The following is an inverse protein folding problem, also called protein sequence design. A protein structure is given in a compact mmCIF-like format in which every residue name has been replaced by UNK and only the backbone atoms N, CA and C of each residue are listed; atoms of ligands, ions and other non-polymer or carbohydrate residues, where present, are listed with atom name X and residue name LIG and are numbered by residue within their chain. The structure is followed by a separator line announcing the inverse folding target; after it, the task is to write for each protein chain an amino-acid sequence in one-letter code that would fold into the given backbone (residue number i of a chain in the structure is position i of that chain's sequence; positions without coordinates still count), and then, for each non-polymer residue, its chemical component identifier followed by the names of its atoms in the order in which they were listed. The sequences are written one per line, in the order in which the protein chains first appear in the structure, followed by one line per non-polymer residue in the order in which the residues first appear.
data_IF_695668061827
#
_entry.id   IF_695668061827
#
_cell.length_a   1.000
_cell.length_b   1.000
_cell.length_c   1.000
_cell.angle_alpha   90.00
_cell.angle_beta   90.00
_cell.angle_gamma   90.00
#
_symmetry.space_group_name_H-M   'P 1'
#
loop_
_entity.id
_entity.type
_entity.pdbx_description
1 polymer ?
#
# COMPACT_ATOMS: atom_id res chain seq x y z
N UNK A 1 -17.21 -46.61 39.71
CA UNK A 1 -17.66 -46.45 38.09
C UNK A 1 -17.90 -45.46 37.17
N UNK A 2 -16.95 -44.47 37.35
CA UNK A 2 -16.57 -43.23 36.55
C UNK A 2 -15.52 -43.93 34.98
N UNK A 3 -14.74 -44.63 35.22
CA UNK A 3 -13.74 -44.80 33.94
C UNK A 3 -14.52 -45.21 32.71
N UNK A 4 -15.63 -45.73 32.44
CA UNK A 4 -16.27 -46.03 31.00
C UNK A 4 -16.55 -44.72 30.40
N UNK A 5 -17.09 -43.86 31.08
CA UNK A 5 -17.87 -42.99 30.68
C UNK A 5 -16.45 -41.57 29.79
N UNK A 6 -15.87 -41.52 30.94
CA UNK A 6 -14.15 -41.04 30.14
C UNK A 6 -13.29 -41.86 29.07
N UNK A 7 -13.68 -42.52 29.51
CA UNK A 7 -13.10 -43.06 27.69
C UNK A 7 -13.83 -43.28 26.53
N UNK A 8 -15.38 -43.25 27.45
CA UNK A 8 -16.08 -42.75 25.74
C UNK A 8 -15.91 -41.15 25.34
N UNK A 9 -15.56 -40.31 26.05
CA UNK A 9 -15.89 -39.04 25.82
C UNK A 9 -14.38 -38.71 24.89
N UNK A 10 -13.48 -39.57 25.68
CA UNK A 10 -11.96 -39.17 24.74
C UNK A 10 -12.01 -39.81 23.72
N UNK A 11 -12.85 -40.89 23.01
CA UNK A 11 -12.78 -41.92 22.06
C UNK A 11 -13.87 -40.73 21.06
N UNK A 12 -14.80 -40.38 21.32
CA UNK A 12 -15.97 -39.42 20.73
C UNK A 12 -15.03 -38.24 20.27
N UNK A 13 -14.28 -37.61 21.46
CA UNK A 13 -13.32 -36.59 20.74
C UNK A 13 -12.23 -36.32 19.65
N UNK A 14 -11.86 -38.06 20.10
CA UNK A 14 -10.82 -38.29 18.83
C UNK A 14 -11.22 -38.59 17.60
N UNK A 15 -12.53 -38.86 17.42
CA UNK A 15 -13.02 -39.24 16.28
C UNK A 15 -13.52 -37.39 15.88
N UNK A 16 -14.10 -36.48 16.16
CA UNK A 16 -14.43 -35.34 16.10
C UNK A 16 -13.34 -34.59 15.77
N UNK A 17 -12.01 -34.43 16.50
CA UNK A 17 -10.92 -34.11 16.13
C UNK A 17 -10.36 -34.78 14.67
N UNK A 18 -10.59 -35.92 14.17
CA UNK A 18 -10.18 -36.64 13.21
C UNK A 18 -10.55 -36.35 11.70
N UNK A 19 -12.26 -35.99 12.13
CA UNK A 19 -13.20 -35.30 11.29
C UNK A 19 -12.52 -34.11 10.93
N UNK A 20 -12.44 -32.93 12.11
CA UNK A 20 -12.28 -31.45 12.06
C UNK A 20 -10.66 -31.39 10.86
N UNK A 21 -9.95 -32.25 11.28
CA UNK A 21 -8.66 -32.44 10.52
C UNK A 21 -8.54 -32.57 9.43
N UNK A 22 -9.42 -33.70 8.76
CA UNK A 22 -9.47 -34.37 7.57
C UNK A 22 -10.39 -33.12 6.60
N UNK A 23 -11.26 -32.16 7.51
CA UNK A 23 -11.30 -31.36 6.85
C UNK A 23 -10.95 -30.14 6.43
N UNK A 24 -10.44 -29.75 7.12
CA UNK A 24 -9.28 -28.70 7.13
C UNK A 24 -8.19 -29.23 5.77
N UNK A 25 -7.91 -30.34 6.13
CA UNK A 25 -6.94 -30.82 5.05
C UNK A 25 -7.34 -31.11 3.51
N UNK A 26 -8.81 -30.95 3.86
CA UNK A 26 -9.57 -31.35 2.41
C UNK A 26 -9.54 -29.77 1.65
N UNK A 27 -10.04 -28.51 2.65
CA UNK A 27 -9.86 -27.36 2.49
C UNK A 27 -8.70 -26.45 1.85
N UNK A 28 -7.69 -26.97 2.59
CA UNK A 28 -6.14 -26.60 2.35
C UNK A 28 -5.75 -26.89 0.71
N UNK A 29 -6.10 -28.45 0.80
CA UNK A 29 -5.38 -28.93 -0.64
C UNK A 29 -6.07 -28.51 -1.56
N UNK A 30 -7.71 -28.26 -1.39
CA UNK A 30 -8.25 -27.56 -2.61
C UNK A 30 -8.42 -26.14 -2.70
N UNK A 31 -7.89 -25.29 -1.58
CA UNK A 31 -7.43 -23.77 -1.65
C UNK A 31 -5.94 -23.90 -2.42
N UNK A 32 -5.30 -24.57 -2.03
CA UNK A 32 -3.19 -25.04 -3.11
C UNK A 32 -3.92 -25.21 -4.38
N UNK A 33 -4.69 -26.21 -4.69
CA UNK A 33 -5.10 -26.62 -6.38
C UNK A 33 -4.99 -25.47 -6.79
N UNK A 34 -6.01 -24.90 -6.54
CA UNK A 34 -7.08 -22.98 -7.00
C UNK A 34 -5.79 -22.83 -7.15
N UNK A 35 -4.73 -22.31 -6.41
CA UNK A 35 -3.39 -21.30 -6.21
C UNK A 35 -2.65 -22.15 -7.63
N UNK A 36 -2.28 -23.00 -7.45
CA UNK A 36 -1.14 -23.65 -8.29
C UNK A 36 -1.87 -23.77 -9.98
N UNK A 37 -3.38 -24.09 -9.68
CA UNK A 37 -3.86 -23.78 -11.11
C UNK A 37 -3.91 -22.35 -11.97
N UNK A 38 -3.94 -21.52 -11.09
CA UNK A 38 -4.37 -20.23 -11.25
C UNK A 38 -2.78 -19.37 -11.63
N UNK A 39 -1.65 -19.62 -10.75
CA UNK A 39 -0.36 -19.72 -11.03
C UNK A 39 -0.17 -20.58 -12.34
N UNK A 40 -0.24 -21.69 -12.59
CA UNK A 40 -0.23 -21.52 -14.04
C UNK A 40 -0.80 -21.55 -15.30
N UNK A 41 -2.00 -21.29 -14.93
CA UNK A 41 -2.69 -19.99 -16.15
C UNK A 41 -2.27 -19.13 -16.32
N UNK A 42 -2.08 -17.95 -15.01
CA UNK A 42 -1.03 -16.85 -15.34
C UNK A 42 0.05 -17.05 -15.71
N UNK A 43 0.87 -18.12 -16.27
CA UNK A 43 2.20 -18.18 -16.88
C UNK A 43 2.22 -18.54 -18.23
N UNK A 44 0.86 -18.73 -18.85
CA UNK A 44 0.90 -19.31 -19.86
C UNK A 44 0.04 -17.84 -20.75
N UNK A 45 -0.20 -16.42 -20.08
CA UNK A 45 -0.99 -15.71 -20.94
C UNK A 45 0.25 -14.89 -21.98
N UNK A 46 -0.46 -14.22 -23.11
CA UNK A 46 0.63 -13.85 -23.65
C UNK A 46 1.13 -12.28 -22.91
N UNK A 47 2.33 -11.64 -23.50
CA UNK A 47 2.42 -10.07 -23.26
C UNK A 47 1.47 -9.41 -24.17
N UNK A 48 0.73 -8.59 -22.89
CA UNK A 48 0.24 -7.41 -23.56
C UNK A 48 0.74 -6.10 -23.53
N UNK A 49 0.59 -5.37 -24.31
CA UNK A 49 0.79 -3.65 -24.35
C UNK A 49 0.17 -2.83 -22.86
N UNK A 50 1.18 -2.36 -22.17
CA UNK A 50 1.14 -1.59 -21.24
C UNK A 50 1.28 0.11 -21.23
N UNK A 51 1.60 0.47 -22.09
CA UNK A 51 2.26 1.70 -22.57
C UNK A 51 0.97 2.55 -22.13
N UNK A 52 -0.24 2.19 -22.28
CA UNK A 52 -1.64 2.85 -21.68
C UNK A 52 -2.05 3.01 -20.21
N UNK A 53 -1.01 2.11 -19.19
CA UNK A 53 -1.29 1.96 -17.95
C UNK A 53 -0.86 3.55 -17.05
N UNK A 54 -1.42 3.91 -16.38
CA UNK A 54 -1.59 4.60 -15.22
C UNK A 54 -0.42 5.58 -14.89
N UNK A 55 0.75 5.46 -15.52
CA UNK A 55 1.97 5.84 -15.20
C UNK A 55 1.93 7.31 -14.31
N UNK A 56 3.05 7.50 -12.98
CA UNK A 56 2.70 8.82 -12.38
C UNK A 56 4.13 8.68 -13.42
N UNK A 57 3.74 10.66 -13.10
CA UNK A 57 4.46 11.64 -13.76
C UNK A 57 4.89 12.43 -12.56
N UNK A 58 6.33 12.54 -12.26
CA UNK A 58 6.71 13.38 -11.36
C UNK A 58 7.10 14.83 -12.12
N UNK A 59 5.97 15.61 -11.65
CA UNK A 59 6.08 17.49 -11.99
C UNK A 59 7.11 18.03 -11.01
N UNK A 60 8.32 18.55 -10.96
CA UNK A 60 9.18 18.93 -10.40
C UNK A 60 8.69 20.52 -9.91
N UNK A 61 8.03 21.04 -10.51
CA UNK A 61 7.73 22.57 -10.70
C UNK A 61 6.59 22.54 -9.33
N UNK A 62 5.94 21.16 -8.86
CA UNK A 62 4.85 21.26 -8.29
C UNK A 62 5.27 21.08 -6.62
N UNK A 63 6.68 21.01 -6.58
CA UNK A 63 7.40 20.36 -4.74
C UNK A 63 7.73 21.57 -4.71
N UNK A 64 8.15 21.82 -3.82
CA UNK A 64 8.96 22.87 -3.10
C UNK A 64 10.47 22.82 -2.86
N UNK A 65 10.89 21.89 -3.88
CA UNK A 65 12.64 22.41 -4.11
C UNK A 65 13.28 23.81 -3.65
N UNK A 66 14.33 23.33 -2.64
CA UNK A 66 15.00 24.68 -2.22
C UNK A 66 16.36 24.56 -2.57
N UNK A 67 17.33 25.36 -2.73
CA UNK A 67 18.60 25.18 -2.43
C UNK A 67 19.22 25.16 -1.09
N UNK A 68 19.82 24.58 -0.66
CA UNK A 68 20.31 23.90 0.52
C UNK A 68 21.55 23.67 0.91
N UNK A 69 22.28 24.03 2.36
CA UNK A 69 23.37 22.90 2.21
C UNK A 69 23.22 21.85 3.64
N UNK A 70 22.18 21.58 3.20
CA UNK A 70 21.12 20.63 4.21
C UNK A 70 21.12 19.36 3.40
N UNK A 71 22.25 17.97 3.53
CA UNK A 71 22.59 17.10 3.00
C UNK A 71 21.12 16.00 3.26
N UNK A 72 20.55 16.31 3.97
CA UNK A 72 19.19 15.10 4.74
C UNK A 72 17.97 15.95 3.43
N UNK A 73 17.69 17.40 3.34
CA UNK A 73 16.67 17.48 2.67
C UNK A 73 17.22 17.14 1.05
N UNK A 74 18.66 17.49 0.84
CA UNK A 74 18.67 17.71 -0.73
C UNK A 74 18.89 16.09 -0.92
N UNK A 75 19.04 14.84 -0.11
CA UNK A 75 19.02 13.51 -0.42
C UNK A 75 17.45 13.16 -0.83
N UNK A 76 16.78 13.81 -0.37
CA UNK A 76 15.19 13.53 -0.90
C UNK A 76 14.93 14.47 -2.10
N UNK A 77 15.40 15.75 -2.16
CA UNK A 77 15.63 16.35 -3.65
C UNK A 77 16.03 15.88 -4.70
N UNK A 78 17.43 15.22 -4.34
CA UNK A 78 18.00 14.28 -5.39
C UNK A 78 16.66 12.79 -5.38
N UNK A 79 16.88 12.41 -4.72
CA UNK A 79 15.98 10.80 -5.21
C UNK A 79 14.57 11.17 -5.94
N UNK A 80 13.52 12.57 -5.47
CA UNK A 80 13.01 12.72 -6.18
C UNK A 80 13.33 13.25 -7.98
N UNK A 81 14.19 13.84 -7.85
CA UNK A 81 14.27 14.26 -8.93
C UNK A 81 15.23 12.68 -9.94
N UNK A 82 15.56 12.25 -9.56
CA UNK A 82 16.18 10.56 -10.03
C UNK A 82 15.00 9.82 -10.34
N UNK A 83 13.76 9.87 -9.36
CA UNK A 83 12.66 9.19 -9.56
C UNK A 83 11.91 9.79 -11.24
N UNK A 84 11.65 11.30 -11.15
CA UNK A 84 11.40 11.80 -12.03
C UNK A 84 11.61 11.28 -13.94
N UNK A 85 12.72 10.96 -13.71
CA UNK A 85 13.18 10.38 -14.69
C UNK A 85 12.95 8.46 -15.31
N UNK A 86 12.17 8.15 -14.04
CA UNK A 86 11.72 6.56 -14.47
C UNK A 86 10.22 6.68 -14.87
N UNK A 87 9.80 5.29 -15.27
CA UNK A 87 8.30 5.08 -15.20
C UNK A 87 8.10 4.53 -13.64
N UNK A 88 6.83 5.14 -13.53
CA UNK A 88 6.65 4.64 -11.69
C UNK A 88 4.67 4.15 -11.90
N UNK A 89 4.72 3.15 -11.25
CA UNK A 89 3.31 2.86 -11.14
C UNK A 89 2.96 2.26 -9.84
N UNK A 90 1.74 2.59 -9.48
CA UNK A 90 1.42 2.36 -7.89
C UNK A 90 0.24 1.08 -8.37
N UNK A 91 0.97 -0.33 -8.20
CA UNK A 91 0.69 -1.73 -7.75
C UNK A 91 -0.05 -2.22 -6.89
N UNK A 92 -0.18 -1.50 -5.61
CA UNK A 92 -0.70 -1.59 -4.69
C UNK A 92 -1.76 -2.44 -4.31
N UNK A 93 -1.61 -4.10 -3.87
CA UNK A 93 -3.41 -4.64 -4.01
C UNK A 93 -3.34 -5.63 -5.35
N UNK A 94 -2.13 -5.20 -6.22
CA UNK A 94 -2.36 -6.72 -6.72
C UNK A 94 -0.93 -7.98 -6.68
N UNK A 95 -1.37 -9.04 -6.98
CA UNK A 95 -0.33 -10.07 -6.85
C UNK A 95 0.58 -10.20 -7.98
N UNK A 96 1.65 -10.87 -8.00
CA UNK A 96 2.68 -11.15 -9.01
C UNK A 96 1.36 -12.04 -10.55
N UNK A 97 0.77 -13.17 -9.40
CA UNK A 97 -0.24 -13.74 -10.17
C UNK A 97 -1.22 -12.82 -11.00
N UNK A 98 -1.68 -12.06 -10.58
CA UNK A 98 -2.94 -10.63 -10.83
C UNK A 98 -2.18 -10.63 -12.02
N UNK A 99 -1.03 -9.80 -12.29
CA UNK A 99 -0.51 -8.94 -12.99
C UNK A 99 0.20 -9.49 -14.13
N UNK A 100 0.62 -11.22 -13.98
CA UNK A 100 1.15 -12.01 -15.10
C UNK A 100 -0.49 -12.72 -15.98
N UNK A 101 -1.55 -12.69 -15.03
CA UNK A 101 -3.39 -12.81 -15.52
C UNK A 101 -3.62 -11.87 -16.84
N UNK A 102 -3.09 -10.30 -16.37
CA UNK A 102 -3.88 -9.00 -16.80
C UNK A 102 -2.72 -8.62 -17.99
N UNK A 103 -1.50 -8.54 -17.97
CA UNK A 103 -0.33 -8.03 -18.91
C UNK A 103 0.79 -9.31 -19.27
N UNK A 104 0.43 -10.52 -18.61
CA UNK A 104 1.82 -11.13 -19.03
C UNK A 104 2.80 -11.57 -18.30
N UNK A 105 3.24 -12.49 -18.20
CA UNK A 105 4.53 -12.84 -17.41
C UNK A 105 5.56 -12.12 -18.17
N UNK A 106 6.06 -11.71 -19.36
CA UNK A 106 6.92 -11.08 -19.60
C UNK A 106 6.83 -9.72 -19.59
N UNK A 107 5.92 -8.90 -18.78
CA UNK A 107 6.06 -7.45 -18.62
C UNK A 107 6.43 -7.57 -16.95
N UNK A 108 6.63 -8.81 -16.37
CA UNK A 108 6.56 -9.00 -14.84
C UNK A 108 7.69 -8.07 -14.28
N UNK A 109 9.09 -8.36 -14.78
CA UNK A 109 9.72 -7.67 -14.17
C UNK A 109 10.36 -6.36 -14.83
N UNK A 110 9.49 -5.63 -15.25
CA UNK A 110 9.31 -4.07 -15.87
C UNK A 110 8.22 -3.32 -14.79
N UNK A 111 7.04 -4.03 -14.32
CA UNK A 111 6.45 -3.71 -13.30
C UNK A 111 6.67 -3.96 -12.14
N UNK A 112 7.11 -4.67 -11.88
CA UNK A 112 8.16 -4.76 -10.66
C UNK A 112 8.97 -3.92 -10.12
N UNK A 113 9.58 -3.07 -11.32
CA UNK A 113 10.63 -2.33 -11.64
C UNK A 113 9.65 -0.80 -10.86
N UNK A 114 8.72 -0.74 -11.65
CA UNK A 114 7.90 0.36 -11.69
C UNK A 114 7.10 0.81 -10.03
N UNK A 115 6.89 -1.20 -9.76
CA UNK A 115 6.23 -0.62 -7.99
C UNK A 115 7.42 -0.49 -7.13
N UNK A 116 8.90 -0.76 -7.68
CA UNK A 116 9.96 -0.77 -6.64
C UNK A 116 9.95 0.81 -6.39
N UNK A 117 9.80 1.32 -7.29
CA UNK A 117 10.24 3.41 -7.44
C UNK A 117 8.99 3.98 -7.01
N UNK A 118 7.97 3.38 -7.36
CA UNK A 118 6.63 3.55 -6.53
C UNK A 118 6.62 3.59 -5.20
N UNK A 119 7.21 2.70 -4.86
CA UNK A 119 7.66 2.02 -2.89
C UNK A 119 8.77 2.68 -2.51
N UNK A 120 9.86 3.11 -3.40
CA UNK A 120 10.83 4.23 -3.17
C UNK A 120 9.81 6.08 -2.97
N UNK A 121 9.23 6.23 -4.11
CA UNK A 121 8.90 7.78 -4.03
C UNK A 121 7.53 7.85 -2.83
N UNK A 122 7.30 7.22 -2.26
CA UNK A 122 5.73 6.87 -1.54
C UNK A 122 6.95 7.62 -0.09
N UNK A 123 7.86 6.70 0.22
CA UNK A 123 8.58 6.64 1.25
C UNK A 123 9.23 7.81 1.30
N UNK A 124 9.75 8.44 0.31
CA UNK A 124 10.51 9.77 0.28
C UNK A 124 9.67 11.01 0.50
N UNK A 125 8.79 10.73 -0.06
CA UNK A 125 7.79 11.85 -0.57
C UNK A 125 6.97 12.00 1.26
N UNK A 126 6.64 11.34 2.06
CA UNK A 126 6.67 11.21 3.30
C UNK A 126 7.76 11.38 4.09
N UNK A 127 8.80 11.00 4.00
CA UNK A 127 9.59 11.60 4.88
C UNK A 127 10.32 13.07 4.82
N UNK A 128 10.16 13.37 3.60
CA UNK A 128 10.74 14.31 3.00
C UNK A 128 9.49 15.95 3.88
N UNK A 129 8.14 15.36 3.66
CA UNK A 129 7.06 16.14 4.52
C UNK A 129 7.08 16.15 5.81
N UNK A 130 7.45 15.13 6.37
CA UNK A 130 7.57 14.90 7.61
C UNK A 130 9.15 15.63 8.01
N UNK A 131 9.97 15.46 7.34
CA UNK A 131 11.16 16.40 7.76
C UNK A 131 11.05 17.86 7.70
N UNK A 132 10.14 18.42 6.63
CA UNK A 132 9.71 19.98 6.09
C UNK A 132 9.06 20.45 7.90
N UNK A 133 7.95 19.56 7.94
CA UNK A 133 7.19 19.29 9.30
C UNK A 133 8.10 19.75 10.56
N UNK A 134 8.43 18.91 10.85
CA UNK A 134 10.04 19.47 12.05
C UNK A 134 10.66 20.74 11.82
N UNK A 135 10.86 20.96 10.61
CA UNK A 135 11.72 22.03 10.32
C UNK A 135 10.92 23.29 10.63
N UNK A 136 9.58 23.53 10.70
CA UNK A 136 8.41 24.17 11.03
C UNK A 136 8.16 24.51 9.38
N UNK A 137 8.55 24.23 7.91
CA UNK A 137 7.94 25.28 6.74
C UNK A 137 6.70 23.95 6.24
N UNK A 138 5.88 24.47 7.48
CA UNK A 138 4.29 23.82 7.33
C UNK A 138 3.80 23.83 5.86
N UNK A 139 3.93 25.09 5.13
CA UNK A 139 3.43 25.24 3.54
C UNK A 139 3.96 24.30 3.29
N UNK A 140 5.23 24.04 2.59
CA UNK A 140 6.21 23.23 2.19
C UNK A 140 6.12 21.48 2.68
N UNK A 141 5.69 21.28 3.68
CA UNK A 141 5.53 20.03 4.50
C UNK A 141 3.64 20.05 3.45
N UNK A 142 3.19 20.93 3.59
CA UNK A 142 1.71 20.33 2.98
C UNK A 142 1.84 19.85 1.64
N UNK A 143 2.40 20.78 1.02
CA UNK A 143 2.65 20.65 -0.86
C UNK A 143 3.32 19.23 -0.83
N UNK A 144 4.31 18.64 -0.41
CA UNK A 144 5.18 17.05 -0.29
C UNK A 144 3.77 16.24 0.08
N UNK A 145 3.29 16.42 0.97
CA UNK A 145 2.57 15.21 1.50
C UNK A 145 1.20 15.18 0.65
N UNK A 146 0.44 16.36 -0.06
CA UNK A 146 -0.44 16.67 -0.58
C UNK A 146 -0.02 15.80 -1.89
N UNK A 147 0.78 15.97 -2.27
CA UNK A 147 1.67 15.53 -3.94
C UNK A 147 1.51 13.50 -3.52
N UNK A 148 1.99 13.66 -2.20
CA UNK A 148 1.52 11.72 -1.90
C UNK A 148 0.37 11.52 -2.01
N UNK A 149 -0.43 12.05 -1.21
CA UNK A 149 -1.90 11.84 -1.51
C UNK A 149 -2.25 11.48 -3.20
N UNK A 150 -1.82 12.45 -3.92
CA UNK A 150 -2.11 12.50 -5.62
C UNK A 150 -1.91 11.63 -6.06
N UNK A 151 -0.78 10.66 -5.32
CA UNK A 151 -0.09 9.17 -6.37
C UNK A 151 -0.51 8.36 -5.42
N UNK A 152 -2.21 8.43 -4.44
CA UNK A 152 -2.19 7.02 -3.86
C UNK A 152 -1.49 6.85 -3.26
N UNK A 153 -0.49 7.35 -2.47
CA UNK A 153 0.32 6.82 -1.36
C UNK A 153 -0.79 5.80 -0.57
N UNK A 154 -0.19 4.90 0.48
CA UNK A 154 -0.51 4.32 1.69
C UNK A 154 0.10 4.26 3.09
N UNK A 155 0.69 5.15 3.04
CA UNK A 155 1.66 5.45 4.01
C UNK A 155 1.15 6.46 5.19
N UNK A 156 0.16 5.71 6.11
CA UNK A 156 -0.44 5.89 7.31
C UNK A 156 -0.50 7.47 8.00
N UNK A 157 1.38 7.57 8.08
CA UNK A 157 1.56 8.92 8.29
C UNK A 157 1.43 10.04 7.32
N UNK A 158 1.92 9.56 6.39
CA UNK A 158 1.28 11.14 5.51
C UNK A 158 -0.13 11.26 5.51
N UNK A 159 -0.98 10.41 5.76
CA UNK A 159 -2.64 11.31 5.94
C UNK A 159 -2.28 11.60 7.19
N UNK A 160 -2.33 11.36 8.26
CA UNK A 160 -2.04 11.71 9.44
C UNK A 160 -1.32 13.31 9.64
N UNK A 161 -0.02 13.38 9.62
CA UNK A 161 0.88 14.72 9.35
C UNK A 161 -0.46 15.24 8.38
N UNK A 162 -0.27 14.87 7.53
CA UNK A 162 -1.47 16.04 6.44
C UNK A 162 -2.65 16.87 7.17
N UNK A 163 -2.75 16.07 8.24
CA UNK A 163 -4.28 16.03 8.79
C UNK A 163 -4.40 17.13 9.63
N UNK A 164 -2.96 16.88 10.97
CA UNK A 164 -2.40 17.45 11.64
C UNK A 164 -2.20 18.66 11.07
N UNK A 165 -1.52 19.29 9.75
CA UNK A 165 -1.27 20.41 9.36
C UNK A 165 -2.49 21.20 8.73
N UNK A 166 -3.40 20.67 7.94
CA UNK A 166 -4.76 21.07 8.16
C UNK A 166 -5.28 21.75 9.58
N UNK A 167 -5.12 21.36 10.26
CA UNK A 167 -6.01 21.69 11.44
C UNK A 167 -5.32 23.36 11.76
N UNK A 168 -3.82 22.91 11.90
CA UNK A 168 -2.70 23.93 12.32
C UNK A 168 -2.82 24.91 11.20
N UNK A 169 -3.28 24.74 10.13
CA UNK A 169 -3.51 26.19 8.90
C UNK A 169 -5.08 26.50 8.86
N UNK A 170 -6.06 25.69 9.79
CA UNK A 170 -7.36 26.39 9.52
C UNK A 170 -8.49 26.24 8.68
N UNK A 171 -7.98 24.60 8.32
CA UNK A 171 -8.41 23.99 6.95
C UNK A 171 -8.77 22.86 6.87
N UNK A 172 -10.00 22.69 8.48
CA UNK A 172 -9.92 21.51 8.80
C UNK A 172 -11.30 20.82 7.32
N UNK A 173 -11.64 21.08 7.08
CA UNK A 173 -12.30 20.65 5.79
C UNK A 173 -11.91 19.79 4.11
N UNK A 174 -10.38 20.11 4.93
CA UNK A 174 -9.44 19.25 3.39
C UNK A 174 -9.28 17.83 4.23
N UNK A 175 -9.48 18.06 5.67
CA UNK A 175 -9.23 16.01 5.97
C UNK A 175 -10.81 15.16 5.05
N UNK A 176 -11.95 15.68 4.57
CA UNK A 176 -12.84 14.89 4.27
C UNK A 176 -12.14 14.68 2.83
N UNK A 177 -11.40 15.03 2.10
CA UNK A 177 -10.76 14.73 1.42
C UNK A 177 -10.05 13.56 1.14
N UNK A 178 -9.31 14.01 2.35
CA UNK A 178 -7.92 12.83 3.28
C UNK A 178 -8.89 11.56 3.18
N UNK A 179 -9.99 11.20 3.41
CA UNK A 179 -11.08 10.42 3.80
C UNK A 179 -11.53 9.79 2.72
N UNK A 180 -11.66 10.39 1.72
CA UNK A 180 -12.35 10.63 -0.15
C UNK A 180 -10.97 9.48 -0.29
N UNK A 181 -9.90 9.90 -0.50
CA UNK A 181 -8.94 9.22 -1.24
C UNK A 181 -8.52 7.99 -0.50
N UNK A 182 -8.42 8.37 0.84
CA UNK A 182 -8.59 7.06 1.48
C UNK A 182 -9.34 5.57 1.36
N UNK A 183 -10.33 6.17 1.12
CA UNK A 183 -11.38 5.50 0.79
C UNK A 183 -11.41 4.55 -0.38
N UNK A 184 -10.93 5.29 -1.54
CA UNK A 184 -10.73 4.94 -2.93
C UNK A 184 -9.07 3.97 -3.15
N UNK A 185 -8.23 3.69 -1.68
CA UNK A 185 -7.08 2.74 -2.13
C UNK A 185 -7.40 1.38 -2.13
N UNK A 186 -6.86 0.96 -2.79
CA UNK A 186 -6.35 -0.79 -2.81
C UNK A 186 -5.41 -1.20 -1.86
N UNK A 187 -5.38 -0.65 -0.80
CA UNK A 187 -4.72 -1.51 0.06
C UNK A 187 -5.10 -1.75 1.58
N UNK A 188 -4.56 -2.99 2.12
CA UNK A 188 -4.80 -3.12 3.65
C UNK A 188 -5.24 -2.54 4.55
N UNK A 189 -4.12 -1.26 4.28
CA UNK A 189 -4.18 -0.15 5.39
C UNK A 189 -4.97 0.93 5.38
N UNK A 190 -6.45 0.61 4.44
CA UNK A 190 -7.11 1.18 4.53
C UNK A 190 -8.40 1.94 5.43
N UNK A 191 -7.92 0.41 6.29
CA UNK A 191 -9.34 0.68 7.56
C UNK A 191 -8.58 1.62 8.03
N UNK A 192 -7.34 1.55 8.41
CA UNK A 192 -6.36 2.14 9.09
C UNK A 192 -6.06 3.55 9.29
N UNK A 193 -5.99 3.72 8.03
CA UNK A 193 -6.09 5.36 7.76
C UNK A 193 -7.36 6.02 8.10
N UNK A 194 -8.57 5.82 7.44
CA UNK A 194 -9.80 5.97 7.87
C UNK A 194 -9.96 6.27 9.44
N UNK A 195 -9.42 5.04 10.12
CA UNK A 195 -10.05 4.94 11.24
C UNK A 195 -9.38 5.66 12.52
N UNK A 196 -8.02 6.18 11.58
CA UNK A 196 -7.05 6.99 12.16
C UNK A 196 -7.80 8.35 12.11
N UNK A 197 -8.13 8.93 10.88
CA UNK A 197 -8.24 10.10 10.43
C UNK A 197 -10.06 10.72 11.16
N UNK A 198 -11.19 9.44 11.20
CA UNK A 198 -11.94 9.96 11.93
C UNK A 198 -11.60 10.50 13.22
N UNK A 199 -10.93 9.59 13.97
CA UNK A 199 -10.35 9.67 15.45
C UNK A 199 -9.83 11.49 15.75
N UNK A 200 -8.84 11.75 14.20
CA UNK A 200 -8.55 13.09 14.25
C UNK A 200 -9.37 14.39 14.16
N UNK A 201 -10.92 14.17 13.35
CA UNK A 201 -12.08 15.02 13.48
C UNK A 201 -12.72 15.22 15.11
N UNK A 202 -12.62 14.24 15.87
CA UNK A 202 -13.81 14.04 17.09
C UNK A 202 -12.35 15.17 18.28
N UNK A 203 -11.42 15.26 17.64
CA UNK A 203 -10.32 16.25 18.92
C UNK A 203 -10.67 17.86 18.27
#
# INVERSE_FOLDING_TARGET
MKLPIVAILVLLWIVIFSIKKSKVERLENESSKKFWEKERSSNMVRKSDISQLPYIQIHLNQLPFQESDDTVLLQYQDTITSLSEKQILNLTGKTNTDLKLEYGPGNLEFLSACDQNFTLLARTLYNWGLYLYHQNQLEHAVTVLEFGIQCKTDVSGNYLILAELYNKLGKPEKISELLSVASSLNTLMKNSIINSLNNYQIK
#
